data_IF_530024449424
#
_entry.id   IF_530024449424
#
_cell.length_a   1.000
_cell.length_b   1.000
_cell.length_c   1.000
_cell.angle_alpha   90.00
_cell.angle_beta   90.00
_cell.angle_gamma   90.00
#
_symmetry.space_group_name_H-M   'P 1'
#
loop_
_entity.id
_entity.type
_entity.pdbx_description
1 polymer ?
#
# COMPACT_ATOMS: atom_id res chain seq x y z
N UNK A 1 3.30 2.50 5.99
CA UNK A 1 1.81 3.08 7.44
C UNK A 1 1.57 4.12 6.79
N UNK A 2 0.16 4.10 6.51
CA UNK A 2 -0.68 5.24 5.85
C UNK A 2 -1.97 5.30 7.52
N UNK A 3 -1.59 6.31 8.56
CA UNK A 3 -2.79 6.97 9.51
C UNK A 3 -2.79 7.84 9.05
N UNK A 4 -4.51 8.84 9.64
CA UNK A 4 -4.64 10.28 9.73
C UNK A 4 -4.28 10.51 10.80
N UNK A 5 -3.51 11.63 11.32
CA UNK A 5 -3.98 12.27 12.64
C UNK A 5 -4.85 13.10 12.18
N UNK A 6 -6.16 12.78 13.12
CA UNK A 6 -7.45 13.84 13.35
C UNK A 6 -6.89 14.73 14.00
N UNK A 7 -6.63 15.93 13.78
CA UNK A 7 -6.43 16.87 14.73
C UNK A 7 -7.82 17.86 15.29
N UNK A 8 -8.33 17.51 17.14
CA UNK A 8 -9.08 18.48 17.04
C UNK A 8 -8.28 19.89 17.53
N UNK A 9 -9.55 20.57 16.54
CA UNK A 9 -9.07 22.22 17.40
C UNK A 9 -9.10 22.40 18.32
N UNK A 10 -7.32 22.78 19.43
CA UNK A 10 -8.02 23.51 20.67
C UNK A 10 -8.74 24.61 20.25
N UNK A 11 -9.38 25.17 21.36
CA UNK A 11 -9.55 26.69 21.51
C UNK A 11 -8.12 27.13 21.96
N UNK A 12 -8.49 28.40 21.44
CA UNK A 12 -7.18 29.24 21.87
C UNK A 12 -6.72 29.16 23.19
N UNK A 13 -5.59 29.01 24.07
CA UNK A 13 -5.12 29.43 25.24
C UNK A 13 -3.60 28.21 25.08
N UNK A 14 -2.71 28.98 25.03
CA UNK A 14 -1.49 28.19 26.05
C UNK A 14 -0.42 27.66 25.34
N UNK A 15 0.94 28.12 24.90
CA UNK A 15 2.22 27.39 25.08
C UNK A 15 2.68 26.52 24.36
N UNK A 16 3.53 26.27 23.50
CA UNK A 16 4.38 25.37 22.57
C UNK A 16 4.80 24.59 23.60
N UNK A 17 4.53 22.69 23.21
CA UNK A 17 5.37 21.90 23.38
C UNK A 17 6.23 21.64 21.47
N UNK A 18 6.80 21.08 21.16
CA UNK A 18 7.16 20.27 19.85
C UNK A 18 6.99 19.00 19.99
N UNK A 19 5.86 18.25 19.34
CA UNK A 19 5.63 17.12 19.00
C UNK A 19 5.26 17.12 17.10
N UNK A 20 6.48 17.02 16.49
CA UNK A 20 6.53 17.25 14.73
C UNK A 20 7.50 16.04 14.06
N UNK A 21 7.76 15.08 15.28
CA UNK A 21 9.01 14.33 14.72
C UNK A 21 9.29 12.93 14.80
N UNK A 22 7.63 11.93 14.73
CA UNK A 22 7.85 10.88 14.79
C UNK A 22 6.58 10.24 13.48
N UNK A 23 7.22 10.50 12.22
CA UNK A 23 6.31 10.55 10.91
C UNK A 23 7.40 9.61 10.39
N UNK A 24 7.66 8.06 10.05
CA UNK A 24 9.00 7.87 9.40
C UNK A 24 10.60 8.46 9.69
N UNK A 25 10.76 7.07 10.62
CA UNK A 25 12.10 7.15 10.58
C UNK A 25 12.35 5.60 10.61
N UNK A 26 12.26 4.72 9.52
CA UNK A 26 12.69 3.57 9.10
C UNK A 26 14.40 3.83 9.14
N UNK A 27 15.50 3.75 10.41
CA UNK A 27 16.59 3.75 10.17
C UNK A 27 16.87 2.47 10.19
N UNK A 28 17.46 1.18 9.54
CA UNK A 28 18.67 0.93 9.51
C UNK A 28 19.77 1.22 9.51
N UNK A 29 20.60 1.11 10.49
CA UNK A 29 21.86 1.92 11.00
C UNK A 29 22.53 1.15 9.94
N UNK A 30 23.09 1.87 8.99
CA UNK A 30 24.24 1.50 8.28
C UNK A 30 25.50 1.99 8.59
N UNK A 31 26.63 1.56 9.68
CA UNK A 31 27.84 2.19 9.53
C UNK A 31 28.42 2.07 8.55
N UNK A 32 29.05 3.20 8.37
CA UNK A 32 30.01 3.66 7.44
C UNK A 32 31.62 2.94 7.98
N UNK A 33 31.95 2.31 7.03
CA UNK A 33 33.24 1.41 6.44
C UNK A 33 34.19 2.34 5.84
N UNK A 34 35.13 3.27 5.95
CA UNK A 34 35.74 3.49 5.24
C UNK A 34 36.82 3.05 4.06
N UNK A 35 36.95 4.00 2.70
CA UNK A 35 37.48 3.91 1.40
C UNK A 35 38.55 2.81 1.61
N UNK A 36 38.86 2.37 0.90
CA UNK A 36 40.05 1.90 -0.30
C UNK A 36 40.03 2.07 -1.82
N UNK A 37 41.02 2.80 -2.38
CA UNK A 37 41.05 2.66 -3.71
C UNK A 37 41.88 1.46 -4.27
N UNK A 38 41.61 0.93 -5.44
CA UNK A 38 42.43 0.57 -6.30
C UNK A 38 42.24 -0.13 -7.32
N UNK A 39 42.67 0.41 -8.58
CA UNK A 39 42.92 -0.14 -9.66
C UNK A 39 41.99 -1.47 -10.89
N UNK A 40 41.32 -0.69 -11.80
CA UNK A 40 41.48 -1.69 -13.02
C UNK A 40 42.58 -2.93 -13.28
N UNK A 41 42.06 -4.28 -13.81
CA UNK A 41 42.20 -4.85 -14.47
C UNK A 41 41.43 -5.85 -15.63
N UNK A 42 41.69 -5.40 -16.67
CA UNK A 42 40.50 -6.26 -18.09
C UNK A 42 41.10 -7.55 -18.64
N UNK A 43 40.77 -8.27 -18.18
CA UNK A 43 41.24 -9.76 -18.48
C UNK A 43 39.89 -10.46 -19.95
N UNK A 44 40.25 -10.62 -20.83
CA UNK A 44 40.04 -10.87 -22.39
C UNK A 44 40.28 -12.25 -22.18
N UNK A 45 39.13 -13.68 -22.11
CA UNK A 45 39.32 -14.88 -22.19
C UNK A 45 39.07 -15.49 -23.70
N UNK A 46 39.21 -15.55 -24.48
CA UNK A 46 38.93 -16.32 -25.56
C UNK A 46 38.34 -17.90 -25.72
N UNK A 47 37.36 -18.28 -25.47
CA UNK A 47 36.98 -19.72 -25.77
C UNK A 47 37.36 -20.29 -27.30
N UNK A 48 38.02 -21.05 -27.03
CA UNK A 48 38.36 -21.91 -28.36
C UNK A 48 37.27 -23.44 -28.66
N UNK A 49 36.30 -23.39 -29.41
CA UNK A 49 35.78 -24.76 -29.96
C UNK A 49 36.50 -25.55 -30.22
N UNK A 50 36.32 -26.92 -29.23
CA UNK A 50 36.52 -28.14 -30.53
C UNK A 50 35.37 -29.53 -29.89
N UNK A 51 34.97 -29.51 -31.59
CA UNK A 51 34.28 -30.61 -31.80
C UNK A 51 34.93 -31.73 -31.68
N UNK A 52 34.45 -33.08 -31.27
CA UNK A 52 34.62 -34.39 -31.31
C UNK A 52 34.21 -35.34 -30.53
N UNK A 53 32.48 -36.07 -30.68
CA UNK A 53 32.69 -37.02 -31.68
C UNK A 53 32.59 -38.92 -30.86
N UNK A 54 31.86 -38.72 -30.19
CA UNK A 54 31.79 -40.43 -30.47
C UNK A 54 31.00 -41.48 -29.64
N UNK A 55 30.41 -41.93 -29.22
CA UNK A 55 30.33 -43.44 -28.55
C UNK A 55 29.71 -43.86 -27.12
N UNK A 56 28.64 -44.38 -27.71
CA UNK A 56 27.99 -46.05 -26.95
C UNK A 56 28.27 -45.91 -25.65
N UNK A 57 27.18 -45.67 -24.67
CA UNK A 57 26.80 -46.66 -23.77
C UNK A 57 25.84 -46.60 -22.97
N UNK A 58 24.49 -47.28 -23.36
CA UNK A 58 23.48 -47.30 -22.89
C UNK A 58 23.60 -48.69 -21.61
N UNK A 59 22.88 -48.67 -20.58
CA UNK A 59 23.08 -49.72 -19.65
C UNK A 59 23.49 -49.27 -18.88
N UNK A 60 22.86 -48.43 -17.56
CA UNK A 60 23.02 -48.62 -16.06
C UNK A 60 22.95 -47.48 -15.30
N UNK A 61 21.42 -46.96 -15.34
CA UNK A 61 21.09 -45.83 -14.77
C UNK A 61 19.58 -46.06 -14.44
N UNK A 62 19.13 -47.27 -13.65
CA UNK A 62 17.73 -47.21 -12.91
C UNK A 62 17.62 -47.17 -11.45
N UNK A 63 18.67 -47.15 -10.50
CA UNK A 63 19.08 -46.61 -8.73
C UNK A 63 19.51 -45.46 -8.28
N UNK A 64 19.67 -44.67 -8.67
CA UNK A 64 19.75 -43.23 -8.12
C UNK A 64 18.72 -41.69 -8.74
N UNK A 65 17.71 -42.28 -8.72
CA UNK A 65 16.28 -41.41 -8.65
C UNK A 65 15.73 -40.95 -7.78
N UNK A 66 15.97 -40.64 -5.87
CA UNK A 66 15.91 -40.41 -4.97
C UNK A 66 16.29 -39.55 -4.02
N UNK A 67 17.41 -38.61 -4.53
CA UNK A 67 18.01 -37.91 -3.70
C UNK A 67 18.85 -37.01 -4.42
N UNK A 68 18.33 -35.99 -5.65
CA UNK A 68 18.91 -34.52 -6.01
C UNK A 68 17.65 -33.59 -6.53
N UNK A 69 16.40 -33.29 -5.34
CA UNK A 69 15.69 -32.59 -5.96
C UNK A 69 15.98 -31.21 -4.89
N UNK A 70 16.75 -31.13 -4.21
CA UNK A 70 17.43 -29.58 -3.49
C UNK A 70 18.03 -28.88 -4.06
N UNK A 71 16.93 -28.09 -5.76
CA UNK A 71 17.51 -27.65 -6.80
C UNK A 71 17.24 -25.91 -5.37
N UNK A 72 18.56 -24.89 -5.47
CA UNK A 72 18.34 -23.92 -5.11
C UNK A 72 17.36 -22.88 -5.96
N UNK A 73 16.42 -22.48 -5.56
CA UNK A 73 15.74 -21.81 -6.16
C UNK A 73 16.30 -20.12 -6.68
N UNK A 74 17.63 -20.20 -5.88
CA UNK A 74 18.09 -18.99 -6.48
C UNK A 74 19.26 -19.00 -7.72
N UNK A 75 19.80 -20.43 -8.47
CA UNK A 75 19.76 -21.12 -9.50
C UNK A 75 19.31 -20.78 -10.57
N UNK A 76 17.50 -21.01 -10.22
CA UNK A 76 16.57 -20.87 -11.21
C UNK A 76 16.15 -19.75 -11.58
N UNK A 77 15.87 -18.64 -10.21
CA UNK A 77 15.41 -17.56 -10.89
C UNK A 77 16.52 -16.14 -11.40
N UNK A 78 17.75 -16.72 -11.81
CA UNK A 78 18.51 -15.40 -11.88
C UNK A 78 18.06 -15.15 -13.77
N UNK A 79 18.10 -13.27 -13.46
CA UNK A 79 18.01 -12.60 -14.22
C UNK A 79 16.60 -12.22 -14.71
N UNK A 80 15.77 -10.90 -13.87
CA UNK A 80 14.63 -10.43 -14.68
C UNK A 80 13.68 -10.85 -15.72
N UNK A 81 13.30 -12.42 -15.36
CA UNK A 81 11.85 -12.96 -15.32
C UNK A 81 10.47 -12.51 -14.87
N UNK A 82 9.37 -12.49 -14.97
CA UNK A 82 7.94 -12.81 -14.19
C UNK A 82 8.51 -14.07 -13.24
N UNK A 83 8.44 -13.94 -11.76
CA UNK A 83 8.47 -14.79 -10.99
C UNK A 83 7.34 -15.87 -11.67
N UNK A 84 7.72 -17.43 -11.89
CA UNK A 84 6.26 -18.41 -11.77
C UNK A 84 5.45 -18.34 -10.40
N UNK A 85 4.08 -18.47 -11.26
CA UNK A 85 2.57 -18.67 -10.32
C UNK A 85 2.87 -19.98 -9.46
N UNK A 86 4.23 -20.04 -8.44
CA UNK A 86 3.92 -21.08 -7.40
C UNK A 86 3.94 -20.63 -5.98
N UNK A 87 3.71 -21.74 -5.22
CA UNK A 87 3.57 -21.39 -4.02
C UNK A 87 5.16 -22.46 -3.09
N UNK A 88 6.00 -21.63 -2.02
CA UNK A 88 7.22 -22.01 -1.90
C UNK A 88 7.02 -22.17 -0.43
N UNK A 89 7.62 -23.21 0.35
CA UNK A 89 8.13 -23.05 1.57
C UNK A 89 9.42 -22.45 2.05
N UNK A 90 10.14 -21.82 3.07
CA UNK A 90 11.02 -20.96 3.14
C UNK A 90 11.31 -21.77 4.72
N UNK A 91 12.13 -22.08 5.26
CA UNK A 91 12.66 -22.29 6.51
C UNK A 91 13.72 -21.34 6.84
N UNK A 92 13.16 -20.42 8.03
CA UNK A 92 13.85 -19.10 8.52
C UNK A 92 14.33 -18.92 9.74
N UNK A 93 15.58 -19.09 10.68
CA UNK A 93 15.15 -19.03 12.46
C UNK A 93 14.60 -19.92 12.94
N UNK A 94 13.96 -21.16 12.70
CA UNK A 94 13.47 -21.81 13.24
C UNK A 94 11.67 -21.88 12.72
N UNK A 95 11.28 -20.87 12.19
CA UNK A 95 10.13 -21.03 11.79
C UNK A 95 9.88 -20.50 10.24
N UNK A 96 9.06 -21.48 9.81
CA UNK A 96 8.06 -21.91 8.35
C UNK A 96 7.21 -20.98 7.30
N UNK A 97 7.98 -20.17 6.80
CA UNK A 97 6.92 -19.35 5.69
C UNK A 97 6.69 -19.76 4.49
N UNK A 98 5.24 -19.94 4.25
CA UNK A 98 4.71 -20.62 3.07
C UNK A 98 3.87 -19.63 2.32
N UNK A 99 4.14 -19.40 1.19
CA UNK A 99 3.55 -18.04 0.05
C UNK A 99 4.25 -18.31 -1.56
N UNK A 100 3.81 -17.39 -2.09
CA UNK A 100 3.85 -16.88 -3.66
C UNK A 100 5.43 -16.08 -3.31
N UNK A 101 6.32 -16.44 -3.95
CA UNK A 101 7.46 -15.32 -4.34
C UNK A 101 7.11 -14.16 -4.94
N UNK A 102 7.28 -13.08 -4.73
CA UNK A 102 6.90 -11.55 -5.53
C UNK A 102 7.95 -11.35 -6.80
N UNK A 103 8.94 -11.36 -5.21
CA UNK A 103 10.13 -10.59 -5.54
C UNK A 103 11.61 -11.07 -5.16
N UNK A 104 12.68 -11.75 -5.76
CA UNK A 104 13.99 -12.12 -5.51
C UNK A 104 15.01 -10.88 -5.80
N UNK A 105 15.69 -10.77 -4.90
CA UNK A 105 16.86 -10.00 -4.88
C UNK A 105 18.23 -10.41 -4.16
N UNK A 106 19.47 -9.88 -4.42
CA UNK A 106 20.52 -10.41 -3.98
C UNK A 106 20.58 -10.47 -2.18
N UNK A 107 19.45 -9.75 -1.82
CA UNK A 107 20.27 -9.55 -0.46
C UNK A 107 18.46 -10.16 0.22
N UNK A 108 17.11 -10.07 -0.38
CA UNK A 108 16.10 -10.35 -0.29
C UNK A 108 15.29 -11.13 -0.53
N UNK A 109 14.13 -11.44 -0.09
CA UNK A 109 13.42 -12.52 -0.81
C UNK A 109 11.76 -11.62 0.00
N UNK A 110 10.59 -11.16 -0.98
CA UNK A 110 9.22 -10.48 -0.89
C UNK A 110 8.51 -11.83 -0.81
N UNK A 111 7.89 -12.05 -0.47
CA UNK A 111 7.05 -13.48 -0.09
C UNK A 111 5.74 -12.96 0.17
N UNK A 112 4.55 -13.76 -0.32
CA UNK A 112 3.06 -13.38 0.19
C UNK A 112 2.55 -14.63 0.64
N UNK A 113 2.22 -14.66 1.53
CA UNK A 113 1.82 -15.41 2.41
C UNK A 113 0.07 -16.20 2.15
N UNK A 114 -0.50 -17.16 2.54
CA UNK A 114 -1.90 -17.21 2.21
C UNK A 114 -2.77 -16.58 2.92
N UNK A 115 -2.60 -15.64 4.33
CA UNK A 115 -2.99 -15.13 4.58
C UNK A 115 -3.14 -13.64 4.25
N UNK A 116 -2.19 -13.16 3.38
CA UNK A 116 -2.41 -11.87 2.26
C UNK A 116 -0.92 -10.87 3.02
N UNK A 117 -0.47 -11.48 4.23
CA UNK A 117 0.64 -11.11 4.49
C UNK A 117 1.61 -11.06 3.63
N UNK A 118 2.54 -9.81 3.52
CA UNK A 118 4.25 -9.68 2.87
C UNK A 118 4.77 -10.23 3.99
N UNK A 119 6.06 -10.60 3.40
CA UNK A 119 6.98 -11.13 4.36
C UNK A 119 8.61 -10.73 3.64
N UNK A 120 8.88 -9.79 4.29
CA UNK A 120 10.03 -9.50 3.80
C UNK A 120 11.20 -10.36 4.48
N UNK A 121 11.89 -11.14 3.76
CA UNK A 121 12.64 -12.40 4.37
C UNK A 121 14.53 -11.92 3.65
N UNK A 122 15.52 -12.44 4.53
CA UNK A 122 16.73 -12.18 4.36
C UNK A 122 16.64 -13.38 2.62
N UNK A 123 18.03 -13.21 1.81
CA UNK A 123 18.13 -14.09 0.68
C UNK A 123 18.14 -15.53 1.23
N UNK A 124 18.80 -15.55 2.84
CA UNK A 124 19.56 -17.13 3.09
C UNK A 124 18.61 -17.80 3.30
N UNK A 125 17.20 -17.37 3.12
CA UNK A 125 15.65 -17.79 3.97
C UNK A 125 15.19 -18.94 2.48
N UNK A 126 16.14 -18.34 1.15
CA UNK A 126 15.93 -19.11 0.13
C UNK A 126 16.44 -20.00 0.11
N UNK A 127 17.91 -20.58 0.62
CA UNK A 127 18.93 -21.74 0.35
C UNK A 127 18.21 -23.07 1.23
N UNK A 128 17.32 -23.20 1.86
CA UNK A 128 16.24 -24.30 2.04
C UNK A 128 14.62 -24.44 1.56
N UNK A 129 14.56 -23.80 0.26
CA UNK A 129 13.56 -23.04 -0.66
C UNK A 129 12.75 -24.95 -0.89
N UNK A 130 11.17 -24.89 -0.72
CA UNK A 130 10.86 -26.19 -1.30
C UNK A 130 9.40 -25.50 -2.10
N UNK A 131 9.06 -26.34 -3.50
CA UNK A 131 7.88 -26.17 -4.02
C UNK A 131 6.85 -26.63 -3.15
N UNK A 132 5.44 -26.49 -2.69
CA UNK A 132 4.52 -26.73 -2.32
C UNK A 132 3.26 -27.02 -3.02
N UNK A 133 3.23 -26.05 -4.15
CA UNK A 133 2.23 -26.22 -4.77
C UNK A 133 2.83 -25.10 -6.31
N UNK A 134 1.56 -25.52 -7.40
CA UNK A 134 1.99 -25.15 -8.74
C UNK A 134 1.56 -24.05 -9.05
N UNK A 135 0.84 -23.29 -8.29
CA UNK A 135 0.09 -22.38 -8.22
C UNK A 135 -0.29 -21.90 -6.38
N UNK A 136 -0.83 -20.29 -6.73
CA UNK A 136 -0.74 -19.70 -5.16
C UNK A 136 -2.16 -20.14 -4.87
N UNK A 137 -2.09 -20.75 -3.53
CA UNK A 137 -3.59 -20.88 -2.84
C UNK A 137 -3.86 -20.00 -1.51
N UNK A 138 -4.16 -18.84 -1.50
CA UNK A 138 -4.83 -17.68 -0.32
C UNK A 138 -5.51 -19.07 0.26
N UNK A 139 -5.50 -18.38 1.51
CA UNK A 139 -6.69 -18.91 2.67
C UNK A 139 -7.99 -18.60 2.05
N UNK A 140 -9.02 -19.58 1.83
CA UNK A 140 -10.70 -20.01 1.67
C UNK A 140 -11.04 -18.54 3.17
N UNK A 141 -12.41 -18.29 2.71
CA UNK A 141 -12.67 -17.49 3.81
C UNK A 141 -13.06 -18.14 5.18
N UNK A 142 -12.95 -19.46 5.17
CA UNK A 142 -13.32 -20.33 5.91
C UNK A 142 -11.98 -20.66 7.49
N UNK A 143 -10.87 -20.81 6.18
CA UNK A 143 -9.92 -20.99 6.59
C UNK A 143 -9.01 -18.99 7.14
N UNK A 144 -9.71 -18.52 6.80
CA UNK A 144 -9.11 -17.28 7.00
C UNK A 144 -10.14 -16.43 8.30
N UNK A 145 -11.44 -17.12 8.42
CA UNK A 145 -12.60 -16.81 9.63
C UNK A 145 -11.80 -17.67 10.76
N UNK A 146 -10.93 -19.15 10.84
CA UNK A 146 -10.64 -19.62 12.02
C UNK A 146 -9.36 -19.39 12.11
N UNK A 147 -8.52 -18.74 11.36
CA UNK A 147 -7.36 -18.36 11.99
C UNK A 147 -7.31 -16.87 12.39
N UNK A 148 -8.45 -15.94 12.55
CA UNK A 148 -8.99 -14.74 13.16
C UNK A 148 -9.34 -15.28 14.79
N UNK A 149 -10.26 -15.90 14.81
CA UNK A 149 -10.88 -16.49 15.68
C UNK A 149 -10.06 -17.20 16.76
N UNK A 150 -8.47 -17.66 15.85
CA UNK A 150 -7.78 -18.07 17.01
C UNK A 150 -6.89 -17.16 17.50
N UNK A 151 -6.55 -16.01 16.15
CA UNK A 151 -5.78 -14.84 16.85
C UNK A 151 -6.45 -14.08 17.83
N UNK A 152 -7.70 -13.89 17.87
CA UNK A 152 -8.28 -12.29 18.26
C UNK A 152 -9.00 -13.32 19.36
N UNK A 153 -8.89 -14.50 20.01
CA UNK A 153 -9.84 -14.84 21.00
C UNK A 153 -10.92 -15.19 21.27
N UNK A 154 -11.69 -15.03 22.31
CA UNK A 154 -13.33 -14.66 22.92
C UNK A 154 -13.56 -13.44 22.59
N UNK A 155 -14.76 -13.29 22.45
CA UNK A 155 -15.72 -11.85 22.05
C UNK A 155 -15.24 -10.99 21.13
N UNK A 156 -15.02 -11.83 20.00
CA UNK A 156 -15.13 -11.69 18.58
C UNK A 156 -15.98 -12.66 17.84
N UNK A 157 -16.70 -12.40 16.45
CA UNK A 157 -17.09 -13.10 15.57
C UNK A 157 -16.55 -12.63 13.90
N UNK A 158 -16.42 -13.57 13.40
CA UNK A 158 -16.18 -12.96 11.79
C UNK A 158 -17.15 -12.66 10.68
N UNK A 159 -17.45 -12.09 10.54
CA UNK A 159 -18.42 -12.35 9.43
C UNK A 159 -17.54 -11.93 8.23
N UNK A 160 -18.87 -12.62 6.51
CA UNK A 160 -17.66 -12.38 5.44
C UNK A 160 -18.97 -11.88 4.40
N UNK A 161 -18.44 -10.67 3.80
CA UNK A 161 -19.18 -10.22 2.17
C UNK A 161 -18.57 -10.09 1.54
N UNK A 162 -18.52 -10.27 0.27
CA UNK A 162 -17.80 -9.94 -1.43
C UNK A 162 -16.55 -10.82 -0.59
N UNK A 163 -15.57 -9.78 -1.23
CA UNK A 163 -14.20 -10.26 -1.02
C UNK A 163 -13.51 -9.73 1.09
N UNK A 164 -14.49 -9.36 1.80
CA UNK A 164 -13.81 -8.92 2.97
C UNK A 164 -14.41 -10.05 4.03
N UNK A 165 -13.40 -10.51 4.95
CA UNK A 165 -13.62 -11.13 6.08
C UNK A 165 -13.76 -9.66 7.61
N UNK A 166 -14.43 -9.59 8.11
CA UNK A 166 -14.24 -9.18 9.32
C UNK A 166 -14.45 -9.78 10.85
N UNK A 167 -13.53 -9.09 11.32
CA UNK A 167 -13.52 -9.64 12.96
C UNK A 167 -14.31 -8.59 13.72
N UNK A 168 -15.33 -8.72 14.34
CA UNK A 168 -15.53 -7.37 15.21
C UNK A 168 -16.33 -8.32 16.26
N UNK A 169 -16.73 -7.06 17.33
CA UNK A 169 -17.40 -7.73 18.64
C UNK A 169 -18.70 -8.69 18.43
N UNK A 170 -18.55 -9.29 19.16
CA UNK A 170 -20.31 -10.13 19.11
C UNK A 170 -21.65 -9.44 19.05
N UNK A 171 -22.16 -9.81 18.42
CA UNK A 171 -23.83 -9.44 18.14
C UNK A 171 -23.73 -8.30 17.05
N UNK A 172 -22.72 -8.14 16.04
CA UNK A 172 -22.43 -6.80 15.06
C UNK A 172 -22.39 -7.24 13.84
N UNK A 173 -22.87 -8.37 13.91
CA UNK A 173 -22.16 -9.11 12.20
C UNK A 173 -22.78 -8.19 11.04
N UNK A 174 -24.20 -7.41 10.95
CA UNK A 174 -24.85 -7.25 10.24
C UNK A 174 -24.54 -5.56 9.94
N UNK A 175 -23.32 -5.20 10.98
CA UNK A 175 -23.11 -4.13 10.86
C UNK A 175 -22.36 -3.53 9.90
N UNK A 176 -20.82 -4.74 9.64
CA UNK A 176 -19.69 -4.24 9.39
C UNK A 176 -19.27 -4.88 7.95
N UNK A 177 -19.47 -6.26 7.86
CA UNK A 177 -19.36 -6.90 6.60
C UNK A 177 -19.98 -6.38 5.25
N UNK A 178 -21.04 -5.85 5.08
CA UNK A 178 -21.98 -5.18 3.97
C UNK A 178 -21.30 -4.03 3.94
N UNK A 179 -21.04 -3.18 5.01
CA UNK A 179 -20.56 -1.98 4.81
C UNK A 179 -19.00 -2.06 4.23
N UNK A 180 -18.37 -2.95 4.48
CA UNK A 180 -17.20 -3.24 3.93
C UNK A 180 -17.42 -3.35 2.19
N UNK A 181 -18.42 -4.64 1.72
CA UNK A 181 -18.58 -5.09 0.25
C UNK A 181 -19.25 -4.01 -0.38
N UNK A 182 -19.86 -3.10 0.20
CA UNK A 182 -20.60 -1.74 -0.06
C UNK A 182 -19.82 -0.89 -0.49
N UNK A 183 -18.90 -0.43 0.09
CA UNK A 183 -17.46 0.27 0.20
C UNK A 183 -16.43 -0.61 -1.03
N UNK A 184 -16.45 -1.37 -1.10
CA UNK A 184 -15.39 -2.13 -2.26
C UNK A 184 -16.35 -1.99 -3.44
N UNK A 185 -17.41 -2.66 -3.70
CA UNK A 185 -17.76 -2.70 -5.03
C UNK A 185 -18.00 -0.64 -5.37
N UNK A 186 -17.92 0.36 -4.56
CA UNK A 186 -18.61 1.39 -5.03
C UNK A 186 -16.93 1.74 -4.86
N UNK A 187 -15.77 1.33 -4.76
CA UNK A 187 -14.48 1.17 -5.17
C UNK A 187 -14.49 0.61 -6.96
N UNK A 188 -14.30 -0.14 -6.73
CA UNK A 188 -14.57 -1.10 -8.23
C UNK A 188 -14.95 -0.15 -9.27
N UNK A 189 -16.29 0.23 -8.91
CA UNK A 189 -16.94 1.08 -10.27
C UNK A 189 -16.38 2.50 -10.27
N UNK A 190 -16.04 3.06 -9.31
CA UNK A 190 -15.39 3.91 -9.31
C UNK A 190 -14.39 4.42 -10.23
N UNK A 191 -13.61 3.39 -10.33
CA UNK A 191 -12.46 3.55 -11.18
C UNK A 191 -12.76 2.72 -12.66
N UNK A 192 -13.74 1.54 -12.62
CA UNK A 192 -13.99 0.71 -14.17
C UNK A 192 -14.68 1.84 -14.74
N UNK A 193 -15.92 2.96 -14.04
CA UNK A 193 -16.54 4.09 -15.11
C UNK A 193 -15.37 4.78 -15.76
N UNK A 194 -14.32 5.06 -15.19
CA UNK A 194 -13.43 6.12 -15.39
C UNK A 194 -12.27 5.03 -16.78
N UNK A 195 -12.45 3.93 -16.77
CA UNK A 195 -11.68 3.43 -18.22
C UNK A 195 -10.13 2.96 -17.27
N UNK A 196 -10.18 2.27 -15.60
CA UNK A 196 -9.10 2.24 -15.23
C UNK A 196 -9.37 0.69 -14.37
N UNK A 197 -8.15 -0.12 -15.03
CA UNK A 197 -8.72 -1.82 -14.44
C UNK A 197 -8.25 -1.80 -12.81
N UNK A 198 -9.09 -2.51 -12.37
CA UNK A 198 -9.12 -3.07 -11.14
C UNK A 198 -9.05 -4.62 -10.91
N UNK A 199 -7.60 -5.45 -10.59
CA UNK A 199 -7.90 -6.41 -10.00
C UNK A 199 -8.62 -7.03 -9.21
N UNK A 200 -8.74 -8.48 -9.05
CA UNK A 200 -9.86 -8.64 -7.98
C UNK A 200 -8.18 -8.95 -6.49
N UNK A 201 -8.91 -9.18 -5.39
CA UNK A 201 -8.48 -9.32 -4.64
C UNK A 201 -7.37 -10.37 -4.33
N UNK A 202 -5.45 -10.79 -4.31
CA UNK A 202 -5.43 -12.02 -4.43
C UNK A 202 -5.73 -12.60 -3.40
N UNK A 203 -6.37 -12.57 -2.22
CA UNK A 203 -6.33 -13.05 -0.98
C UNK A 203 -7.73 -12.30 -0.25
N UNK A 204 -8.77 -12.87 0.50
CA UNK A 204 -9.96 -11.97 1.19
C UNK A 204 -9.03 -11.17 2.36
N UNK A 205 -9.33 -9.58 2.21
CA UNK A 205 -9.51 -8.74 2.95
C UNK A 205 -10.03 -8.36 4.18
N UNK A 206 -8.71 -8.43 5.14
CA UNK A 206 -9.18 -8.98 6.47
C UNK A 206 -9.76 -7.26 7.23
N UNK A 207 -10.19 -6.83 8.07
CA UNK A 207 -10.70 -5.60 8.72
C UNK A 207 -11.22 -6.70 10.01
N UNK A 208 -10.64 -5.16 11.28
CA UNK A 208 -10.71 -5.71 12.47
C UNK A 208 -11.82 -4.67 12.88
N UNK A 209 -12.54 -4.80 13.58
CA UNK A 209 -13.14 -3.73 14.23
C UNK A 209 -13.16 -4.41 15.85
N UNK A 210 -12.55 -3.27 16.44
CA UNK A 210 -11.68 -2.76 18.09
C UNK A 210 -12.82 -2.69 18.86
N UNK A 211 -13.03 -2.90 19.95
CA UNK A 211 -14.41 -2.55 21.22
C UNK A 211 -14.55 -1.40 21.23
N UNK A 212 -13.21 -0.77 21.20
CA UNK A 212 -13.27 0.96 21.75
C UNK A 212 -11.39 1.04 21.71
N UNK A 213 -11.20 2.24 21.97
CA UNK A 213 -9.58 2.52 21.71
C UNK A 213 -8.74 2.13 22.73
N UNK A 214 -9.39 1.57 23.64
CA UNK A 214 -8.00 1.04 24.78
C UNK A 214 -7.81 -0.49 23.99
N UNK A 215 -8.28 -1.72 23.02
CA UNK A 215 -8.68 -2.66 22.41
C UNK A 215 -7.66 -1.92 21.51
N UNK A 216 -8.21 -1.20 20.54
CA UNK A 216 -7.44 -0.72 19.77
C UNK A 216 -6.04 -0.40 19.78
N UNK A 217 -5.77 0.03 20.79
CA UNK A 217 -4.15 0.70 20.93
C UNK A 217 -3.67 -0.42 21.67
N UNK A 218 -4.20 -1.31 22.63
CA UNK A 218 -3.20 -2.88 23.14
C UNK A 218 -2.85 -3.51 21.94
N UNK A 219 -3.67 -3.69 20.43
CA UNK A 219 -3.61 -4.58 19.38
C UNK A 219 -2.43 -3.98 18.28
N UNK A 220 -2.69 -2.67 18.51
CA UNK A 220 -1.45 -1.67 18.10
C UNK A 220 -0.63 -1.90 18.54
N UNK A 221 -0.40 -1.87 19.56
CA UNK A 221 1.35 -1.65 20.49
C UNK A 221 2.11 -2.74 19.90
N UNK A 222 1.85 -4.11 19.37
CA UNK A 222 3.28 -4.68 18.84
C UNK A 222 3.24 -4.59 17.11
N UNK A 223 2.73 -3.70 16.31
CA UNK A 223 2.49 -3.48 15.25
C UNK A 223 2.97 -1.52 14.85
N UNK A 224 3.58 -1.42 14.35
CA UNK A 224 4.16 -0.25 13.65
C UNK A 224 3.21 0.93 13.78
N UNK A 225 2.31 0.99 14.32
CA UNK A 225 1.39 1.80 14.18
C UNK A 225 1.64 3.31 15.18
N UNK A 226 0.98 4.47 14.67
CA UNK A 226 1.23 5.60 15.10
C UNK A 226 -0.04 5.48 16.39
N UNK A 227 1.02 5.39 17.76
CA UNK A 227 0.00 4.96 18.89
C UNK A 227 -0.36 6.57 19.80
N UNK A 228 -1.69 7.09 19.15
CA UNK A 228 -1.90 8.63 19.47
C UNK A 228 -3.56 8.28 19.27
N UNK A 229 -4.35 9.29 20.30
CA UNK A 229 -5.81 9.36 20.95
C UNK A 229 -6.04 9.63 19.50
N UNK A 230 -5.69 10.08 19.02
CA UNK A 230 -6.24 10.94 17.25
C UNK A 230 -6.92 9.73 16.07
N UNK A 231 -5.65 8.94 16.36
CA UNK A 231 -5.90 7.37 15.03
C UNK A 231 -6.68 6.86 15.84
N UNK A 232 -7.94 6.74 14.61
CA UNK A 232 -9.29 6.34 15.42
C UNK A 232 -8.76 4.90 13.91
N UNK A 233 -8.32 4.53 13.20
CA UNK A 233 -7.87 3.98 12.41
C UNK A 233 -6.91 3.51 11.43
N UNK A 234 -5.98 2.30 11.03
CA UNK A 234 -5.04 2.27 10.06
C UNK A 234 -5.19 0.78 8.94
N UNK A 235 -4.68 1.06 7.81
CA UNK A 235 -4.26 0.40 7.01
C UNK A 235 -2.71 -0.45 7.48
N UNK A 236 -2.54 -1.64 7.35
CA UNK A 236 -1.12 -2.00 7.46
C UNK A 236 -0.70 -2.98 5.99
N UNK A 237 -0.16 -2.09 5.29
CA UNK A 237 0.33 -2.78 4.17
C UNK A 237 1.26 -4.29 4.11
N UNK A 238 1.93 -4.58 5.43
CA UNK A 238 2.72 -5.56 5.69
C UNK A 238 1.56 -6.80 5.82
N UNK A 239 1.25 -6.20 6.99
CA UNK A 239 0.14 -7.43 7.36
C UNK A 239 -1.52 -7.44 6.11
N UNK A 240 -1.57 -6.61 5.51
CA UNK A 240 -2.86 -6.49 4.79
C UNK A 240 -4.15 -6.31 5.59
N UNK A 241 -3.56 -5.66 6.59
CA UNK A 241 -5.23 -5.66 7.63
C UNK A 241 -5.68 -4.43 7.83
N UNK A 242 -6.80 -4.28 7.96
CA UNK A 242 -7.19 -2.72 7.90
C UNK A 242 -7.45 -3.03 9.85
N UNK A 243 -7.28 -1.96 10.19
CA UNK A 243 -8.01 -2.14 11.96
C UNK A 243 -8.42 -0.69 12.32
N UNK A 244 -10.04 -0.68 12.90
CA UNK A 244 -10.21 0.57 13.06
C UNK A 244 -11.38 0.29 14.80
N UNK A 245 -11.95 1.34 15.57
CA UNK A 245 -12.97 1.37 16.50
C UNK A 245 -13.92 2.03 16.53
N UNK A 246 -14.92 1.87 16.90
CA UNK A 246 -16.18 2.38 16.99
C UNK A 246 -16.33 3.53 18.38
N UNK A 247 -16.42 4.56 17.65
CA UNK A 247 -16.89 5.73 18.55
C UNK A 247 -18.32 5.80 18.59
N UNK A 248 -19.40 4.74 18.07
CA UNK A 248 -20.74 5.63 17.98
C UNK A 248 -21.46 6.50 17.00
N UNK A 249 -22.14 6.85 17.45
CA UNK A 249 -23.19 7.97 16.54
C UNK A 249 -23.29 9.38 16.85
N UNK A 250 -22.24 9.56 17.67
CA UNK A 250 -21.71 10.93 18.75
C UNK A 250 -21.21 11.73 17.81
N UNK A 251 -20.33 11.22 17.17
CA UNK A 251 -19.19 12.18 16.47
C UNK A 251 -19.79 12.87 15.33
N UNK A 252 -19.14 14.00 14.79
CA UNK A 252 -19.78 14.78 13.15
C UNK A 252 -18.77 13.76 12.39
N UNK A 253 -19.50 14.10 11.37
CA UNK A 253 -19.34 13.16 9.89
C UNK A 253 -17.71 13.25 9.53
N UNK A 254 -17.08 14.54 10.12
CA UNK A 254 -15.41 14.55 9.78
C UNK A 254 -14.16 13.77 10.49
N UNK A 255 -15.46 13.32 11.67
CA UNK A 255 -14.73 12.37 12.90
C UNK A 255 -15.77 11.09 13.24
N UNK A 256 -16.56 10.65 12.53
CA UNK A 256 -17.24 9.38 12.36
C UNK A 256 -16.08 8.40 11.95
N UNK A 257 -16.78 7.11 12.42
CA UNK A 257 -16.00 5.81 11.79
C UNK A 257 -16.08 5.29 10.98
N UNK A 258 -17.23 5.59 10.31
CA UNK A 258 -17.42 5.91 8.96
C UNK A 258 -16.52 6.55 7.88
N UNK A 259 -16.36 7.63 7.90
CA UNK A 259 -15.05 8.44 7.56
C UNK A 259 -13.73 7.53 7.43
N UNK A 260 -13.06 7.49 8.80
CA UNK A 260 -12.22 6.35 8.69
C UNK A 260 -12.31 5.45 8.13
N UNK A 261 -13.30 4.20 8.31
CA UNK A 261 -13.54 3.32 7.07
C UNK A 261 -13.38 3.40 5.93
N UNK A 262 -14.15 4.35 5.31
CA UNK A 262 -13.96 4.48 4.15
C UNK A 262 -12.17 4.81 3.62
N UNK A 263 -11.80 5.62 4.53
CA UNK A 263 -10.18 6.23 4.46
C UNK A 263 -9.43 5.10 4.00
N UNK A 264 -9.42 3.95 5.40
CA UNK A 264 -8.47 2.67 5.67
C UNK A 264 -8.96 1.72 4.63
N UNK A 265 -10.48 1.66 4.05
CA UNK A 265 -10.80 0.34 3.34
C UNK A 265 -10.43 0.98 1.84
N UNK A 266 -9.78 2.53 1.53
CA UNK A 266 -9.54 3.08 0.57
C UNK A 266 -7.65 2.36 0.01
N UNK A 267 -7.22 2.80 1.32
CA UNK A 267 -6.10 2.14 0.97
C UNK A 267 -5.98 1.05 0.85
N UNK A 268 -6.42 -0.14 1.90
CA UNK A 268 -6.47 -1.34 1.41
C UNK A 268 -7.20 -2.38 -0.13
N UNK A 269 -8.41 -1.76 -0.19
CA UNK A 269 -8.84 -2.03 -1.94
C UNK A 269 -7.54 -1.79 -2.67
N UNK A 270 -6.95 -0.22 -2.78
CA UNK A 270 -6.11 0.49 -3.54
C UNK A 270 -4.64 -0.54 -3.55
N UNK A 271 -4.26 -1.07 -2.42
CA UNK A 271 -3.25 -1.99 -2.22
C UNK A 271 -3.41 -3.26 -3.11
N UNK A 272 -4.65 -4.00 -2.92
CA UNK A 272 -4.88 -5.50 -3.29
C UNK A 272 -5.60 -5.31 -4.85
N UNK A 273 -5.35 -4.12 -5.18
CA UNK A 273 -6.35 -4.22 -6.60
C UNK A 273 -5.54 -3.70 -7.97
N UNK A 274 -4.41 -3.24 -7.94
CA UNK A 274 -3.50 -3.16 -8.78
C UNK A 274 -3.21 -1.49 -9.22
N UNK A 275 -4.01 -0.99 -8.23
CA UNK A 275 -4.11 0.39 -8.52
C UNK A 275 -3.01 1.36 -7.55
N UNK A 276 -2.31 0.38 -6.34
CA UNK A 276 -1.09 0.52 -6.16
C UNK A 276 -0.65 -0.81 -5.73
N UNK A 277 0.89 -0.45 -5.36
CA UNK A 277 1.63 -1.51 -4.74
C UNK A 277 2.19 -1.81 -3.46
N UNK A 278 1.85 -3.15 -2.77
CA UNK A 278 2.19 -2.91 -1.49
C UNK A 278 3.96 -3.10 -1.25
N UNK A 279 4.51 -3.44 -2.13
CA UNK A 279 6.22 -3.42 -2.14
C UNK A 279 6.59 -2.27 -3.24
N UNK A 280 6.20 -1.95 -3.96
CA UNK A 280 6.80 -0.04 -4.51
C UNK A 280 5.45 0.94 -4.23
N UNK A 281 5.80 1.59 -3.19
CA UNK A 281 4.47 2.02 -2.10
C UNK A 281 4.81 3.13 -3.51
N UNK A 282 3.84 3.72 -3.99
CA UNK A 282 3.41 4.85 -4.50
C UNK A 282 3.89 6.51 -3.76
N UNK A 283 3.99 7.28 -4.56
CA UNK A 283 4.07 8.43 -3.77
C UNK A 283 3.19 8.61 -2.76
N UNK A 284 3.51 9.53 -1.40
CA UNK A 284 2.24 9.74 -0.23
C UNK A 284 1.67 10.56 -1.21
N UNK A 285 1.33 11.23 -1.37
CA UNK A 285 -0.22 12.35 -2.02
C UNK A 285 -0.78 11.43 -2.80
N UNK A 286 0.29 10.45 -3.76
CA UNK A 286 -1.10 9.56 -4.69
C UNK A 286 -1.66 8.79 -3.61
N UNK A 287 -1.46 8.50 -2.24
CA UNK A 287 -2.03 7.17 -1.75
C UNK A 287 -3.00 7.99 -0.34
N UNK A 288 -2.48 8.95 0.18
CA UNK A 288 -3.21 10.27 0.72
C UNK A 288 -4.17 10.56 -0.08
N UNK A 289 -4.09 11.29 -1.24
CA UNK A 289 -4.85 12.27 -2.23
C UNK A 289 -5.92 11.27 -2.55
N UNK A 290 -5.63 9.89 -2.83
CA UNK A 290 -7.17 8.68 -2.88
C UNK A 290 -8.03 8.86 -2.08
N UNK A 291 -6.86 8.52 -0.72
CA UNK A 291 -7.97 8.07 0.60
C UNK A 291 -9.12 9.42 0.86
N UNK A 292 -8.34 10.34 0.70
CA UNK A 292 -9.04 11.41 1.38
C UNK A 292 -9.98 11.90 0.21
N UNK A 293 -9.71 11.83 -0.84
CA UNK A 293 -11.09 11.41 -2.29
C UNK A 293 -12.33 10.84 -1.47
N UNK A 294 -11.74 9.79 -1.62
CA UNK A 294 -13.03 8.73 -1.16
C UNK A 294 -14.09 9.28 0.35
N UNK A 295 -13.18 9.94 0.96
CA UNK A 295 -14.17 10.35 2.44
C UNK A 295 -15.50 10.96 1.91
N UNK A 296 -15.59 11.77 0.66
CA UNK A 296 -16.56 12.19 0.24
C UNK A 296 -17.79 11.38 -0.26
N UNK A 297 -19.23 11.36 0.19
CA UNK A 297 -20.08 11.01 0.16
C UNK A 297 -20.16 10.74 -1.55
N UNK A 298 -20.77 11.59 -2.04
CA UNK A 298 -20.31 11.45 -3.56
C UNK A 298 -19.72 10.57 -4.58
N UNK A 299 -18.36 9.88 -3.86
CA UNK A 299 -17.36 9.01 -4.34
C UNK A 299 -17.48 7.63 -4.18
N UNK A 300 -17.68 7.03 -2.65
CA UNK A 300 -18.22 6.25 -2.21
C UNK A 300 -19.22 5.95 -2.54
N UNK A 301 -20.20 6.82 -2.48
CA UNK A 301 -21.89 6.25 -2.44
C UNK A 301 -22.69 7.77 -3.60
N UNK A 302 -21.71 6.91 -4.78
CA UNK A 302 -22.43 7.77 -5.89
C UNK A 302 -24.04 7.67 -6.16
N UNK A 303 -24.39 6.75 -5.64
CA UNK A 303 -25.89 6.16 -6.37
C UNK A 303 -26.79 7.31 -5.05
N UNK A 304 -26.47 7.74 -3.92
CA UNK A 304 -27.44 8.29 -2.96
C UNK A 304 -26.88 10.02 -3.48
N UNK A 305 -25.46 10.15 -3.40
CA UNK A 305 -25.16 11.64 -3.41
C UNK A 305 -24.44 11.86 -5.19
N UNK A 306 -25.49 11.83 -5.99
CA UNK A 306 -24.95 11.73 -7.73
C UNK A 306 -24.31 13.13 -8.19
N UNK A 307 -24.38 14.47 -7.10
CA UNK A 307 -24.03 15.64 -7.75
C UNK A 307 -22.85 15.97 -7.70
N UNK A 308 -21.56 16.71 -8.45
CA UNK A 308 -20.36 17.35 -8.17
C UNK A 308 -20.05 17.58 -6.88
N UNK A 309 -20.63 18.63 -5.98
CA UNK A 309 -20.22 18.87 -4.88
C UNK A 309 -20.40 17.74 -4.10
N UNK A 310 -20.95 16.60 -4.27
CA UNK A 310 -21.43 15.64 -3.02
C UNK A 310 -19.85 15.23 -2.98
N UNK A 311 -18.99 14.86 -4.23
CA UNK A 311 -17.63 14.33 -4.89
C UNK A 311 -16.27 15.32 -3.82
N UNK A 312 -16.94 16.48 -3.36
CA UNK A 312 -15.73 17.25 -2.99
C UNK A 312 -15.66 17.23 -1.44
N UNK A 313 -14.39 17.02 -1.22
CA UNK A 313 -14.04 16.82 0.10
C UNK A 313 -14.33 18.49 1.03
N UNK A 314 -15.22 18.69 1.38
CA UNK A 314 -15.08 20.27 1.96
C UNK A 314 -14.56 20.61 3.16
N UNK A 315 -13.88 19.82 3.83
CA UNK A 315 -12.83 19.91 4.86
C UNK A 315 -11.84 19.92 4.11
N UNK A 316 -11.32 19.62 2.98
CA UNK A 316 -10.01 19.32 2.39
C UNK A 316 -9.70 21.04 1.56
N UNK A 317 -11.27 20.97 1.14
CA UNK A 317 -11.02 22.19 -0.01
C UNK A 317 -10.93 23.28 0.81
N UNK A 318 -11.09 23.31 2.32
CA UNK A 318 -11.63 24.65 2.91
C UNK A 318 -9.95 24.56 3.52
N UNK A 319 -9.55 23.74 4.07
CA UNK A 319 -7.86 23.06 4.35
C UNK A 319 -6.81 23.81 3.03
N UNK A 320 -7.22 23.66 1.92
CA UNK A 320 -6.40 24.00 0.31
C UNK A 320 -6.40 25.83 0.70
N UNK A 321 -8.14 25.91 0.96
CA UNK A 321 -7.75 27.69 0.64
C UNK A 321 -7.58 28.63 1.71
N UNK A 322 -6.69 27.46 3.32
CA UNK A 322 -6.63 28.23 4.40
C UNK A 322 -5.01 27.82 4.27
N UNK A 323 -4.27 26.73 3.78
CA UNK A 323 -2.79 26.70 3.81
C UNK A 323 -2.27 25.98 2.09
N UNK A 324 -3.01 26.21 1.56
CA UNK A 324 -2.23 26.42 -0.09
C UNK A 324 -2.24 27.97 -0.63
N UNK A 325 -2.01 29.01 0.28
CA UNK A 325 -1.88 30.27 -0.85
C UNK A 325 -0.85 30.31 -1.31
N UNK A 326 -0.67 30.63 -2.72
CA UNK A 326 0.04 30.91 -3.48
C UNK A 326 1.34 31.47 -3.54
N UNK A 327 1.13 32.76 -2.44
CA UNK A 327 2.00 33.72 -2.07
C UNK A 327 3.03 32.89 -0.53
N UNK A 328 2.55 32.02 -0.05
CA UNK A 328 2.84 31.54 0.72
C UNK A 328 3.65 30.05 0.18
N UNK A 329 3.18 29.24 -0.38
CA UNK A 329 3.70 28.06 -1.34
C UNK A 329 3.71 27.86 -2.76
N UNK A 330 4.59 28.97 -3.13
CA UNK A 330 5.05 28.64 -4.24
C UNK A 330 5.78 27.30 -4.71
N UNK A 331 5.64 26.97 -5.84
CA UNK A 331 6.13 25.84 -6.37
C UNK A 331 5.42 24.20 -5.60
N UNK A 332 3.84 24.68 -5.17
CA UNK A 332 3.30 23.58 -4.26
C UNK A 332 3.32 22.39 -5.02
N UNK A 333 2.74 22.05 -6.22
CA UNK A 333 3.32 20.96 -6.94
C UNK A 333 3.97 20.25 -6.98
N UNK A 334 5.18 20.87 -7.30
CA UNK A 334 6.34 20.25 -7.09
C UNK A 334 6.88 19.85 -6.25
N UNK A 335 6.98 20.43 -5.10
CA UNK A 335 7.08 19.96 -3.68
C UNK A 335 6.42 19.01 -3.24
N UNK A 336 4.96 19.16 -3.51
CA UNK A 336 4.25 17.88 -3.19
C UNK A 336 4.97 16.40 -4.32
N UNK A 337 5.13 16.90 -5.11
CA UNK A 337 5.23 15.47 -5.77
C UNK A 337 7.05 15.25 -5.56
N UNK A 338 7.71 16.05 -5.72
CA UNK A 338 8.98 15.90 -5.17
C UNK A 338 9.32 15.25 -3.46
N UNK A 339 8.84 16.00 -2.63
CA UNK A 339 8.73 15.67 -1.11
C UNK A 339 8.01 14.96 -0.24
N UNK A 340 8.21 14.09 -0.10
CA UNK A 340 7.47 13.29 1.11
C UNK A 340 7.37 14.08 2.58
N UNK A 341 8.55 14.55 3.36
CA UNK A 341 8.85 14.91 4.24
C UNK A 341 7.69 16.62 4.39
N UNK A 342 6.84 17.08 3.01
CA UNK A 342 5.97 18.07 3.55
C UNK A 342 5.27 17.27 4.26
N UNK A 343 4.78 15.99 4.50
CA UNK A 343 3.72 15.53 5.49
C UNK A 343 3.90 15.41 6.83
N UNK A 344 5.53 15.14 7.07
CA UNK A 344 5.26 15.15 8.25
C UNK A 344 5.96 16.75 8.72
N UNK A 345 6.46 17.52 7.96
CA UNK A 345 6.52 19.24 8.32
C UNK A 345 5.22 20.15 8.42
N UNK A 346 4.59 19.64 7.40
CA UNK A 346 3.05 20.26 7.06
C UNK A 346 1.44 19.57 6.88
N UNK A 347 1.36 19.15 7.76
CA UNK A 347 0.46 17.66 7.55
C UNK A 347 -0.64 18.06 7.03
N UNK A 348 -1.13 19.55 7.19
CA UNK A 348 -2.50 19.87 7.21
C UNK A 348 -2.52 20.49 5.31
N UNK A 349 -0.83 21.11 5.02
CA UNK A 349 -0.92 21.64 3.89
C UNK A 349 -0.70 20.31 2.90
N UNK A 350 -0.14 19.11 3.05
CA UNK A 350 -0.05 17.90 2.44
C UNK A 350 -1.05 17.41 2.43
N UNK A 351 -1.71 17.26 2.77
CA UNK A 351 -3.61 16.40 2.97
C UNK A 351 -4.40 17.08 1.81
N UNK A 352 -4.48 18.56 2.43
CA UNK A 352 -4.76 19.26 1.49
C UNK A 352 -4.84 19.21 -0.02
N UNK A 353 -3.13 19.60 -0.18
CA UNK A 353 -3.03 19.76 -1.42
C UNK A 353 -2.52 18.52 -2.22
N UNK A 354 -2.63 17.32 -1.62
CA UNK A 354 -2.86 15.84 -2.28
C UNK A 354 -3.94 15.59 -2.65
N UNK A 355 -5.11 15.92 -1.38
CA UNK A 355 -6.64 16.03 -2.08
C UNK A 355 -7.13 15.88 -3.24
N UNK A 356 -6.87 17.81 -3.36
CA UNK A 356 -6.94 18.84 -4.44
C UNK A 356 -6.21 18.42 -5.69
N UNK A 357 -5.21 17.88 -5.90
CA UNK A 357 -4.03 17.49 -6.94
C UNK A 357 -5.27 15.95 -7.63
N UNK A 358 -5.07 15.00 -6.61
CA UNK A 358 -5.49 13.85 -7.05
C UNK A 358 -7.46 14.09 -6.93
N UNK A 359 -7.94 14.87 -6.99
CA UNK A 359 -9.39 15.14 -7.45
C UNK A 359 -9.17 15.84 -8.88
N UNK A 360 -8.43 16.93 -8.82
CA UNK A 360 -8.31 17.63 -10.65
C UNK A 360 -7.73 16.61 -11.16
N UNK A 361 -6.99 15.88 -11.31
CA UNK A 361 -6.44 15.47 -12.01
C UNK A 361 -7.28 13.51 -12.40
N UNK A 362 -8.10 13.33 -11.44
CA UNK A 362 -9.60 12.30 -11.74
C UNK A 362 -10.64 13.37 -12.37
N UNK A 363 -10.75 14.49 -12.11
CA UNK A 363 -11.88 14.83 -12.82
C UNK A 363 -11.49 15.45 -14.15
N UNK A 364 -10.54 15.88 -14.28
CA UNK A 364 -10.24 16.35 -15.64
C UNK A 364 -9.12 15.09 -16.52
N UNK A 365 -8.18 14.98 -16.05
CA UNK A 365 -7.35 13.56 -16.56
C UNK A 365 -7.14 12.39 -16.30
N UNK A 366 -8.31 11.84 -16.47
CA UNK A 366 -8.47 10.24 -15.35
C UNK A 366 -7.98 9.34 -16.31
N UNK A 367 -7.45 9.49 -17.48
CA UNK A 367 -7.09 8.17 -18.32
C UNK A 367 -5.25 8.66 -18.04
N UNK A 368 -5.14 10.01 -17.82
CA UNK A 368 -3.45 10.10 -17.50
C UNK A 368 -2.88 10.08 -15.82
N UNK A 369 -4.30 10.06 -15.58
CA UNK A 369 -4.10 9.65 -13.78
C UNK A 369 -3.90 8.08 -13.38
N UNK A 370 -4.83 7.48 -14.05
CA UNK A 370 -4.77 5.81 -13.87
C UNK A 370 -3.71 5.12 -14.73
N UNK A 371 -2.70 5.94 -15.98
CA UNK A 371 -1.51 5.64 -16.27
C UNK A 371 -0.41 6.02 -15.03
N UNK A 372 -0.67 7.25 -14.33
CA UNK A 372 0.40 7.36 -13.41
C UNK A 372 0.54 6.73 -12.28
N UNK A 373 -0.72 6.12 -11.76
CA UNK A 373 -0.91 5.14 -10.79
C UNK A 373 -0.25 3.72 -11.00
N UNK A 374 -0.66 3.68 -12.31
CA UNK A 374 -0.09 2.37 -12.44
C UNK A 374 1.22 2.56 -12.82
N UNK A 375 1.90 3.58 -13.55
CA UNK A 375 3.25 3.34 -13.64
C UNK A 375 3.98 3.28 -12.12
N UNK A 376 3.54 4.04 -11.03
CA UNK A 376 3.71 3.58 -9.78
C UNK A 376 3.73 2.51 -8.93
N UNK A 377 2.71 1.67 -9.60
CA UNK A 377 2.51 0.41 -8.71
C UNK A 377 3.53 -0.53 -9.54
N UNK A 378 3.48 -0.83 -11.28
CA UNK A 378 4.69 -1.64 -11.54
C UNK A 378 6.14 -1.39 -11.30
N UNK A 379 6.41 -0.41 -10.83
CA UNK A 379 8.07 -0.54 -9.83
C UNK A 379 8.39 -1.86 -9.75
N UNK A 380 9.77 -2.17 -9.68
CA UNK A 380 10.36 -3.00 -8.73
C UNK A 380 10.21 -3.16 -7.61
N UNK A 381 10.15 -4.03 -7.18
CA UNK A 381 10.03 -4.32 -5.42
C UNK A 381 11.21 -3.39 -4.55
N UNK A 382 11.36 -3.09 -3.30
CA UNK A 382 12.49 -1.67 -2.82
C UNK A 382 13.03 -0.86 -3.35
N UNK A 383 12.37 -0.78 -4.99
CA UNK A 383 12.77 0.85 -5.57
C UNK A 383 11.94 1.67 -5.00
N UNK A 384 13.04 2.75 -3.90
CA UNK A 384 12.70 3.88 -3.53
C UNK A 384 13.17 4.84 -4.84
N UNK A 385 12.17 5.68 -5.46
CA UNK A 385 12.64 6.64 -6.13
C UNK A 385 13.40 8.15 -5.51
N UNK A 386 14.31 8.89 -6.09
CA UNK A 386 14.25 10.10 -5.76
C UNK A 386 13.77 11.29 -5.93
N UNK A 387 13.49 12.18 -5.23
CA UNK A 387 12.79 13.59 -5.73
C UNK A 387 12.97 13.66 -7.14
N UNK A 388 14.30 13.30 -7.99
CA UNK A 388 14.32 13.79 -9.29
C UNK A 388 13.92 12.82 -10.47
N UNK A 389 13.35 11.22 -10.19
CA UNK A 389 12.79 10.60 -10.23
C UNK A 389 11.58 10.99 -10.61
N UNK A 390 10.75 11.11 -8.90
CA UNK A 390 9.57 11.24 -8.70
C UNK A 390 9.08 12.22 -9.90
N UNK A 391 9.55 13.60 -10.09
CA UNK A 391 9.29 15.02 -10.79
C UNK A 391 9.37 14.47 -12.38
N UNK A 392 10.17 13.50 -12.48
CA UNK A 392 10.53 12.80 -13.89
C UNK A 392 9.15 11.95 -14.21
N UNK A 393 8.71 10.88 -13.48
CA UNK A 393 7.80 10.70 -13.77
C UNK A 393 6.58 10.76 -13.79
N UNK A 394 6.62 12.30 -12.81
CA UNK A 394 5.28 12.70 -12.93
C UNK A 394 5.10 13.56 -14.63
N UNK A 395 6.08 14.62 -15.03
CA UNK A 395 6.31 14.99 -16.36
C UNK A 395 5.98 14.25 -17.10
N UNK A 396 6.78 12.99 -17.33
CA UNK A 396 6.51 12.23 -18.74
C UNK A 396 4.89 11.73 -18.45
N UNK A 397 4.08 12.34 -17.48
CA UNK A 397 2.54 11.57 -18.16
C UNK A 397 1.98 12.77 -18.18
N UNK A 398 2.09 14.22 -17.30
CA UNK A 398 0.98 15.37 -17.37
C UNK A 398 1.67 16.51 -18.14
N UNK A 399 3.25 16.28 -18.72
CA UNK A 399 4.24 17.43 -18.35
C UNK A 399 5.17 18.28 -18.20
N UNK A 400 5.87 19.05 -18.75
CA UNK A 400 6.92 19.86 -17.79
C UNK A 400 6.57 20.77 -17.81
N UNK A 401 5.32 21.74 -18.09
CA UNK A 401 5.07 22.87 -17.67
C UNK A 401 4.36 22.91 -16.19
N UNK A 402 5.43 23.03 -15.37
CA UNK A 402 5.15 22.85 -13.82
C UNK A 402 4.30 24.12 -13.42
N UNK A 403 4.83 25.43 -14.10
CA UNK A 403 4.07 26.38 -13.68
C UNK A 403 2.53 26.64 -14.14
N UNK A 404 2.20 26.15 -15.58
CA UNK A 404 0.92 26.35 -15.99
C UNK A 404 -0.25 25.05 -15.65
N UNK A 405 0.56 24.10 -15.23
CA UNK A 405 0.19 22.82 -14.13
C UNK A 405 -0.88 23.38 -13.60
N UNK A 406 -0.21 24.40 -12.15
CA UNK A 406 -0.03 24.54 -11.15
C UNK A 406 -1.14 25.40 -10.90
N UNK A 407 -1.01 26.41 -12.07
CA UNK A 407 -2.33 27.55 -12.14
C UNK A 407 -3.40 27.06 -12.26
N UNK A 408 -3.57 26.07 -13.17
CA UNK A 408 -4.75 25.36 -14.09
C UNK A 408 -5.28 24.68 -12.68
N UNK A 409 -4.67 23.83 -11.74
CA UNK A 409 -5.11 22.94 -10.77
C UNK A 409 -5.43 24.03 -9.45
N UNK A 410 -5.03 25.08 -9.33
CA UNK A 410 -5.50 26.04 -8.47
C UNK A 410 -6.95 26.77 -8.49
N UNK A 411 -6.62 26.85 -10.12
CA UNK A 411 -7.65 27.64 -10.14
C UNK A 411 -9.64 26.99 -10.74
N UNK A 412 -8.72 25.38 -11.08
CA UNK A 412 -9.58 24.30 -10.93
C UNK A 412 -10.30 23.57 -9.38
N UNK A 413 -9.46 24.14 -8.61
CA UNK A 413 -9.75 24.19 -7.36
C UNK A 413 -10.52 25.44 -6.70
N UNK A 414 -10.58 26.26 -7.27
CA UNK A 414 -10.93 28.07 -6.72
C UNK A 414 -12.50 28.14 -6.96
N UNK A 415 -12.39 27.61 -8.38
CA UNK A 415 -14.51 27.51 -8.84
C UNK A 415 -15.03 26.18 -8.88
N UNK A 416 -14.52 25.32 -7.94
CA UNK A 416 -15.07 24.63 -7.37
C UNK A 416 -16.75 24.73 -6.42
N UNK A 417 -17.82 23.96 -7.09
CA UNK A 417 -19.24 24.90 -6.72
C UNK A 417 -19.11 24.20 -5.09
N UNK A 418 -19.10 24.80 -4.08
CA UNK A 418 -18.67 24.87 -2.26
C UNK A 418 -20.21 25.37 -1.87
N UNK A 419 -20.90 25.96 -2.41
CA UNK A 419 -22.47 26.40 -2.05
C UNK A 419 -23.28 25.65 -2.44
#
# INVERSE_FOLDING_TARGET
MLSIPYHRRPRCGGRGTRAADLYFDNRLSCSLGKRSSDRRERVFVRVRQHRLVGGLAALCCLAVMGLAAECCLAAEFGAAGTLPDVMVALDYQGKQYEGKPLAIGDRRILLLGRDGRLWDLPAAAGNRARQTASAFRPYSPSETRAALLRELGGGFEVSGAGCYMVAHPVGQHDRWADRFDEFYRSFVRYFTVRGIAVDPPPAPLVAIVCRDAEEFARRSAGQQAPVNAAVLGWYDAESNRLMIYDRGRQSSYFTSTEAVLVHEATHQAAFNTGIHSRWAMPPRWVAEGLATMFEAPGVFDARRHPRLSDRINRMRCDDFARFCDPQRTPDLLRTLVADESLFARHPETAYAAAWALSFYLTETMPAQYGRYMRSTAERPAWHRPSPTERLRQFAAVFGDDWSLLEARWRRFIAELPIR
#
